data_IF_971202821669
#
_entry.id   IF_971202821669
#
_cell.length_a   1.000
_cell.length_b   1.000
_cell.length_c   1.000
_cell.angle_alpha   90.00
_cell.angle_beta   90.00
_cell.angle_gamma   90.00
#
_symmetry.space_group_name_H-M   'P 1'
#
loop_
_entity.id
_entity.type
_entity.pdbx_description
1 polymer ?
#
# COMPACT_ATOMS: atom_id res chain seq x y z
N UNK A 1 8.64 7.27 -8.01
CA UNK A 1 7.59 7.69 -7.10
C UNK A 1 7.97 9.49 -7.01
N UNK A 2 7.26 9.96 -6.16
CA UNK A 2 7.35 11.42 -5.83
C UNK A 2 8.04 11.91 -4.91
N UNK A 3 9.59 12.01 -5.84
CA UNK A 3 10.70 12.45 -5.41
C UNK A 3 11.21 13.38 -6.60
N UNK A 4 12.14 14.15 -6.37
CA UNK A 4 12.47 15.37 -7.55
C UNK A 4 12.80 14.76 -8.66
N UNK A 5 14.09 14.18 -8.28
CA UNK A 5 14.70 13.56 -9.29
C UNK A 5 14.54 11.25 -9.43
N UNK A 6 13.34 11.16 -9.97
CA UNK A 6 13.44 9.45 -10.34
C UNK A 6 14.55 8.82 -10.77
N UNK A 7 15.35 8.04 -10.12
CA UNK A 7 16.89 7.29 -10.88
C UNK A 7 16.99 5.85 -10.27
N UNK A 8 17.74 5.59 -10.86
CA UNK A 8 18.70 3.93 -10.92
C UNK A 8 19.65 4.39 -10.37
N UNK A 9 20.32 3.86 -8.99
CA UNK A 9 21.73 4.70 -8.46
C UNK A 9 22.14 2.82 -7.46
N UNK A 10 23.27 2.98 -7.87
CA UNK A 10 23.68 1.86 -7.23
C UNK A 10 24.87 2.25 -5.72
N UNK A 11 24.07 1.55 -4.81
CA UNK A 11 24.79 2.32 -3.28
C UNK A 11 24.58 1.32 -2.28
N UNK A 12 25.65 1.73 -1.42
CA UNK A 12 25.63 0.61 -0.33
C UNK A 12 24.22 -0.11 0.17
N UNK A 13 24.22 -1.18 0.44
CA UNK A 13 23.20 -1.93 1.75
C UNK A 13 23.27 -1.09 2.93
N UNK A 14 22.30 -1.13 4.03
CA UNK A 14 22.01 -0.60 5.31
C UNK A 14 22.37 1.17 5.19
N UNK A 15 22.30 1.68 3.80
CA UNK A 15 22.03 3.46 3.44
C UNK A 15 21.09 3.83 4.67
N UNK A 16 21.01 4.74 5.38
CA UNK A 16 19.49 5.65 5.81
C UNK A 16 18.38 5.99 4.53
N UNK A 17 17.16 5.50 4.36
CA UNK A 17 16.62 6.06 3.44
C UNK A 17 16.12 7.86 3.33
N UNK A 18 16.54 8.74 4.39
CA UNK A 18 16.72 9.98 4.13
C UNK A 18 17.96 10.53 3.46
N UNK A 19 18.70 9.73 3.86
CA UNK A 19 20.54 9.76 2.95
C UNK A 19 20.53 9.63 1.35
N UNK A 20 19.90 8.10 1.07
CA UNK A 20 19.51 7.37 0.00
C UNK A 20 18.29 8.52 -0.88
N UNK A 21 17.43 9.15 -0.19
CA UNK A 21 17.19 10.09 -1.22
C UNK A 21 17.07 11.66 -1.22
N UNK A 22 17.83 12.30 -0.41
CA UNK A 22 18.25 13.51 0.09
C UNK A 22 19.78 12.96 -1.17
N UNK A 23 20.40 12.46 -1.13
CA UNK A 23 21.63 12.11 -2.01
C UNK A 23 21.32 12.06 -3.55
N UNK A 24 20.76 11.23 -3.58
CA UNK A 24 20.31 10.53 -5.33
C UNK A 24 19.60 10.95 -5.76
N UNK A 25 18.20 11.39 -4.83
CA UNK A 25 17.12 11.42 -5.53
C UNK A 25 16.55 13.04 -5.63
N UNK A 26 17.45 13.86 -4.83
CA UNK A 26 17.19 15.21 -4.74
C UNK A 26 15.81 15.72 -3.53
N UNK A 27 15.91 14.78 -2.82
CA UNK A 27 14.74 14.73 -1.61
C UNK A 27 13.32 14.33 -2.27
N UNK A 28 12.54 14.43 -1.19
CA UNK A 28 10.70 14.24 -1.67
C UNK A 28 10.65 15.29 -2.67
N UNK A 29 9.05 15.23 -3.27
CA UNK A 29 8.97 16.31 -3.99
C UNK A 29 7.89 16.93 -3.17
N UNK A 30 8.24 18.71 -3.03
CA UNK A 30 7.54 19.50 -1.88
C UNK A 30 7.92 19.26 -0.42
N UNK A 31 9.40 18.72 -0.34
CA UNK A 31 10.09 18.66 0.77
C UNK A 31 9.67 17.16 1.69
N UNK A 32 10.15 16.94 2.71
CA UNK A 32 10.28 16.04 3.95
C UNK A 32 9.19 16.03 4.24
N UNK A 33 8.44 17.13 4.81
CA UNK A 33 6.82 17.07 5.62
C UNK A 33 5.80 16.40 4.37
N UNK A 34 5.83 16.88 3.06
CA UNK A 34 5.46 16.05 2.47
C UNK A 34 5.57 14.62 2.32
N UNK A 35 5.71 13.52 2.67
CA UNK A 35 6.33 12.41 2.89
C UNK A 35 4.79 11.82 3.55
N UNK A 36 4.46 10.85 2.78
CA UNK A 36 2.77 10.53 2.76
C UNK A 36 3.08 9.15 3.08
N UNK A 37 3.61 8.20 2.77
CA UNK A 37 4.05 7.20 2.32
C UNK A 37 5.40 6.46 1.61
N UNK A 38 5.81 4.92 1.75
CA UNK A 38 6.87 4.41 1.56
C UNK A 38 6.93 3.23 0.76
N UNK A 39 6.89 2.39 -0.31
CA UNK A 39 7.09 0.85 -0.18
C UNK A 39 8.45 0.71 -0.69
N UNK A 40 8.87 0.48 0.39
CA UNK A 40 11.03 0.92 0.23
C UNK A 40 11.39 -0.89 -0.76
N UNK A 41 10.47 -1.58 -0.86
CA UNK A 41 11.01 -3.21 -1.78
C UNK A 41 10.60 -3.36 -2.68
N UNK A 42 9.73 -2.23 -3.88
CA UNK A 42 9.23 -2.94 -4.57
C UNK A 42 7.38 -2.94 -4.32
N UNK A 43 6.53 -3.18 -5.44
CA UNK A 43 4.89 -3.52 -5.00
C UNK A 43 4.40 -4.29 -4.05
N UNK A 44 5.45 -5.70 -4.17
CA UNK A 44 5.44 -6.85 -3.09
C UNK A 44 5.43 -6.58 -1.78
N UNK A 45 5.93 -5.63 -1.44
CA UNK A 45 6.40 -5.38 0.14
C UNK A 45 4.93 -4.17 1.12
N UNK A 46 4.88 -4.45 2.30
CA UNK A 46 4.09 -3.25 2.89
C UNK A 46 4.47 -1.84 2.68
N UNK A 47 3.43 -1.36 2.64
CA UNK A 47 3.98 0.51 2.49
C UNK A 47 4.38 0.87 4.34
N UNK A 48 5.14 1.81 4.24
CA UNK A 48 5.42 2.76 5.72
C UNK A 48 4.64 3.80 5.65
N UNK A 49 4.32 4.25 6.81
CA UNK A 49 4.17 5.80 6.90
C UNK A 49 5.46 6.84 6.84
N UNK A 50 5.18 7.82 6.15
CA UNK A 50 6.67 8.84 6.07
C UNK A 50 6.96 9.29 7.85
N UNK A 51 6.24 9.12 8.26
CA UNK A 51 7.07 9.53 9.60
C UNK A 51 8.11 8.61 10.29
N UNK A 52 7.82 7.44 9.93
CA UNK A 52 8.54 5.61 10.25
C UNK A 52 9.70 5.89 9.66
N UNK A 53 9.13 5.86 8.01
CA UNK A 53 9.98 5.53 7.05
C UNK A 53 11.54 6.78 6.94
N UNK A 54 11.39 7.64 7.63
CA UNK A 54 12.42 8.91 7.28
C UNK A 54 13.60 8.45 7.99
N UNK A 55 13.90 7.71 9.23
CA UNK A 55 14.45 7.41 9.67
C UNK A 55 14.94 6.05 9.85
N UNK A 56 14.50 5.01 8.77
CA UNK A 56 14.71 3.34 8.20
C UNK A 56 16.28 3.55 7.70
N UNK A 57 16.30 2.39 8.42
CA UNK A 57 17.75 1.89 7.24
C UNK A 57 17.36 0.58 6.22
N UNK A 58 17.78 1.24 4.82
CA UNK A 58 17.51 0.52 3.81
C UNK A 58 18.51 -0.77 4.04
N UNK A 59 17.76 -1.99 4.67
CA UNK A 59 18.56 -3.85 4.61
C UNK A 59 17.55 -4.67 5.22
N UNK A 60 17.54 -5.64 4.87
CA UNK A 60 16.54 -6.88 5.34
C UNK A 60 16.12 -6.98 6.19
N UNK A 61 16.62 -6.91 7.36
CA UNK A 61 16.27 -7.21 8.90
C UNK A 61 15.65 -6.16 9.70
N UNK A 62 16.09 -4.39 9.48
CA UNK A 62 15.55 -3.42 9.71
C UNK A 62 14.35 -3.20 9.16
N UNK A 63 13.84 -3.21 7.77
CA UNK A 63 12.44 -3.29 7.23
C UNK A 63 11.50 -4.40 7.70
N UNK A 64 12.16 -5.27 7.87
CA UNK A 64 10.86 -6.44 8.53
C UNK A 64 10.69 -6.20 9.83
N UNK A 65 12.09 -6.15 10.71
CA UNK A 65 11.65 -6.77 12.19
C UNK A 65 11.08 -5.36 12.97
N UNK A 66 11.62 -3.64 12.53
CA UNK A 66 11.12 -2.79 12.92
C UNK A 66 9.70 -2.30 12.36
N UNK A 67 9.55 -2.30 10.79
CA UNK A 67 8.53 -1.52 9.89
C UNK A 67 7.79 -2.86 10.09
N UNK A 68 7.87 -3.87 9.73
CA UNK A 68 6.96 -5.23 8.96
C UNK A 68 6.81 -5.04 7.85
N UNK A 69 7.69 -4.58 7.16
CA UNK A 69 7.54 -4.02 5.76
C UNK A 69 8.49 -5.70 5.09
N UNK A 70 9.63 -5.26 4.09
CA UNK A 70 10.36 -5.79 3.29
C UNK A 70 11.29 -4.92 2.54
N UNK A 71 12.64 -5.77 2.61
CA UNK A 71 13.59 -5.01 1.35
C UNK A 71 13.42 -5.11 -0.26
N UNK A 72 12.69 -6.07 -0.35
CA UNK A 72 12.45 -6.91 -1.83
C UNK A 72 13.53 -6.80 -2.65
N UNK A 73 13.26 -6.07 -4.11
CA UNK A 73 13.94 -5.38 -4.60
C UNK A 73 14.59 -4.21 -4.63
N UNK A 74 14.31 -3.45 -3.62
CA UNK A 74 14.58 -2.26 -3.85
C UNK A 74 14.61 -1.27 -4.82
N UNK A 75 13.52 -1.42 -5.34
CA UNK A 75 12.80 -0.53 -6.11
C UNK A 75 11.36 0.16 -4.89
N UNK A 76 12.30 1.30 -4.42
CA UNK A 76 11.88 2.45 -3.31
C UNK A 76 10.55 2.78 -4.32
N UNK A 77 9.30 2.88 -3.92
CA UNK A 77 8.14 4.15 -4.68
C UNK A 77 7.75 4.56 -3.38
N UNK A 78 8.04 5.79 -3.58
CA UNK A 78 7.74 7.26 -2.54
C UNK A 78 6.25 7.71 -2.90
N UNK A 79 5.93 8.20 -2.10
CA UNK A 79 4.34 8.59 -2.34
C UNK A 79 4.27 9.85 -1.11
N UNK A 80 4.24 10.86 -1.65
CA UNK A 80 3.61 12.36 -1.27
C UNK A 80 2.53 12.53 -1.03
N UNK A 81 1.91 13.67 -0.20
CA UNK A 81 0.10 14.14 0.64
C UNK A 81 -0.43 14.32 -0.41
N UNK A 82 -0.04 14.43 -2.07
CA UNK A 82 -1.29 14.49 -2.97
C UNK A 82 -1.49 12.84 -3.10
N UNK A 83 -1.29 11.98 -2.72
CA UNK A 83 -1.56 10.88 -3.26
C UNK A 83 -2.72 10.44 -2.43
N UNK A 84 -3.89 9.88 -3.36
CA UNK A 84 -5.10 8.39 -2.81
C UNK A 84 -4.16 7.44 -2.63
N UNK A 85 -3.76 6.78 -0.99
CA UNK A 85 -2.94 6.05 -0.74
C UNK A 85 -3.81 4.89 -1.71
N UNK A 86 -5.14 4.60 -0.79
CA UNK A 86 -6.04 3.61 -1.04
C UNK A 86 -6.18 3.30 -2.82
N UNK A 87 -6.13 4.32 -3.37
CA UNK A 87 -5.92 4.55 -4.75
C UNK A 87 -5.03 3.31 -5.26
N UNK A 88 -3.62 4.22 -4.62
CA UNK A 88 -2.79 3.61 -5.52
C UNK A 88 -2.54 2.13 -4.95
N UNK A 89 -3.16 1.55 -3.70
CA UNK A 89 -3.18 0.12 -3.50
C UNK A 89 -3.57 -0.72 -4.24
N UNK A 90 -5.13 0.06 -3.88
CA UNK A 90 -5.74 -0.47 -5.19
C UNK A 90 -5.83 -1.20 -6.58
N UNK A 91 -4.59 -0.14 -7.15
CA UNK A 91 -4.17 -0.14 -8.27
C UNK A 91 -2.52 -1.25 -8.74
N UNK A 92 -2.55 -1.33 -7.32
CA UNK A 92 -1.29 -2.75 -6.89
C UNK A 92 -2.59 -3.88 -6.82
N UNK A 93 -2.99 -4.16 -6.12
CA UNK A 93 -4.50 -5.19 -6.24
C UNK A 93 -4.84 -5.80 -7.71
N UNK A 94 -5.44 -4.84 -8.63
CA UNK A 94 -5.74 -5.01 -9.83
C UNK A 94 -4.66 -5.51 -10.73
N UNK A 95 -3.20 -4.86 -9.91
CA UNK A 95 -1.88 -5.60 -11.00
C UNK A 95 -2.00 -7.13 -10.70
N UNK A 96 -1.85 -7.46 -9.66
CA UNK A 96 -1.74 -8.99 -9.35
C UNK A 96 -2.75 -9.63 -9.44
N UNK A 97 -3.85 -9.46 -9.41
CA UNK A 97 -5.53 -9.67 -10.03
C UNK A 97 -4.65 -10.44 -11.39
N UNK A 98 -3.95 -9.28 -12.37
CA UNK A 98 -4.13 -9.11 -13.96
C UNK A 98 -2.70 -10.58 -13.84
N UNK A 99 -1.73 -10.45 -13.08
CA UNK A 99 -0.45 -10.88 -13.34
C UNK A 99 -0.81 -12.37 -12.26
N UNK A 100 -1.66 -12.66 -11.90
CA UNK A 100 -2.15 -13.98 -11.55
C UNK A 100 -1.80 -14.91 -12.51
N UNK A 101 -1.21 -16.25 -12.28
CA UNK A 101 -1.12 -17.04 -13.53
C UNK A 101 -2.44 -18.17 -13.53
N UNK A 102 -3.70 -17.85 -11.88
CA UNK A 102 -4.02 -18.30 -11.59
C UNK A 102 -4.22 -20.09 -11.21
N UNK A 103 -3.06 -20.62 -11.25
CA UNK A 103 -2.68 -22.25 -10.38
C UNK A 103 -3.58 -22.59 -9.17
N UNK A 104 -3.15 -21.50 -8.45
CA UNK A 104 -3.83 -21.78 -7.19
C UNK A 104 -5.08 -21.13 -6.43
N UNK A 105 -6.42 -22.09 -6.03
CA UNK A 105 -7.36 -21.27 -5.37
C UNK A 105 -7.07 -20.32 -5.12
N UNK A 106 -6.38 -20.14 -3.90
CA UNK A 106 -6.03 -18.81 -2.79
C UNK A 106 -6.36 -17.73 -3.79
N UNK A 107 -4.50 -17.65 -4.55
CA UNK A 107 -4.52 -16.97 -5.40
C UNK A 107 -5.16 -16.12 -6.25
N UNK A 108 -5.97 -17.47 -7.31
CA UNK A 108 -6.58 -16.83 -8.30
C UNK A 108 -7.86 -16.04 -8.12
N UNK A 109 -8.75 -16.80 -7.30
CA UNK A 109 -10.12 -16.46 -6.43
C UNK A 109 -9.82 -15.14 -5.46
N UNK A 110 -9.09 -15.23 -4.48
CA UNK A 110 -8.53 -14.31 -3.40
C UNK A 110 -8.35 -12.79 -3.51
N UNK A 111 -7.34 -12.86 -4.94
CA UNK A 111 -6.80 -11.73 -5.74
C UNK A 111 -8.14 -10.73 -6.38
N UNK A 112 -8.69 -11.74 -7.08
CA UNK A 112 -10.04 -11.03 -7.71
C UNK A 112 -11.56 -10.42 -6.50
N UNK A 113 -11.45 -10.82 -5.71
CA UNK A 113 -12.18 -10.67 -4.09
C UNK A 113 -11.35 -9.02 -3.74
N UNK A 114 -10.03 -9.51 -3.33
CA UNK A 114 -9.25 -8.75 -2.52
C UNK A 114 -9.18 -7.12 -3.61
N UNK A 115 -9.22 -7.52 -4.92
CA UNK A 115 -9.08 -5.93 -5.96
C UNK A 115 -10.70 -5.41 -5.77
N UNK A 116 -11.81 -6.43 -5.83
CA UNK A 116 -13.16 -5.54 -6.02
C UNK A 116 -13.58 -4.80 -4.37
N UNK A 117 -13.09 -5.31 -3.23
CA UNK A 117 -13.38 -4.83 -2.16
C UNK A 117 -12.66 -3.56 -2.33
N UNK A 118 -11.31 -3.79 -2.51
CA UNK A 118 -9.96 -2.35 -2.34
C UNK A 118 -10.71 -1.39 -3.59
N UNK A 119 -11.83 -1.77 -4.64
CA UNK A 119 -12.11 -1.06 -5.52
C UNK A 119 -13.59 -0.10 -4.69
N UNK A 120 -14.04 -1.12 -4.23
CA UNK A 120 -15.50 -0.52 -3.07
C UNK A 120 -14.99 0.22 -2.00
N UNK A 121 -13.43 0.45 -1.14
CA UNK A 121 -13.05 1.44 -0.41
C UNK A 121 -12.58 2.51 -1.40
N UNK A 122 -12.15 2.34 -2.52
CA UNK A 122 -11.54 3.98 -3.15
C UNK A 122 -12.72 4.45 -3.59
N UNK A 123 -14.21 4.15 -3.29
CA UNK A 123 -15.46 4.82 -3.79
C UNK A 123 -15.94 5.48 -2.19
N UNK A 124 -15.40 4.31 -1.07
CA UNK A 124 -15.73 4.45 0.08
C UNK A 124 -17.55 3.73 0.31
N UNK A 125 -17.59 2.90 -0.92
CA UNK A 125 -18.71 2.33 -0.46
C UNK A 125 -18.51 0.46 -0.11
N UNK A 126 -18.18 1.04 1.20
CA UNK A 126 -18.12 -0.13 2.23
C UNK A 126 -18.09 -0.28 3.34
N UNK A 127 -18.59 -0.86 4.12
CA UNK A 127 -18.98 -1.11 5.94
C UNK A 127 -17.51 -1.09 6.75
N UNK A 128 -17.57 -0.74 7.71
CA UNK A 128 -16.02 -0.65 8.47
C UNK A 128 -15.95 -2.15 8.98
N UNK A 129 -16.72 -3.16 9.09
CA UNK A 129 -16.24 -4.43 9.82
C UNK A 129 -15.65 -5.21 8.27
N UNK A 130 -16.04 -4.33 6.90
CA UNK A 130 -15.32 -4.95 5.93
C UNK A 130 -13.99 -4.70 5.46
N UNK A 131 -13.11 -3.97 6.58
CA UNK A 131 -11.94 -3.80 6.70
C UNK A 131 -11.14 -4.97 7.20
N UNK A 132 -12.05 -5.62 8.03
CA UNK A 132 -10.71 -6.42 8.84
C UNK A 132 -11.35 -7.87 7.91
N UNK A 133 -12.69 -8.04 7.48
CA UNK A 133 -13.04 -8.89 6.56
C UNK A 133 -11.60 -9.30 5.33
N UNK A 134 -11.48 -7.86 4.59
CA UNK A 134 -10.74 -7.40 4.01
C UNK A 134 -8.99 -7.90 4.63
N UNK A 135 -8.52 -8.01 6.02
CA UNK A 135 -7.95 -8.00 6.90
C UNK A 135 -7.52 -9.42 6.38
N UNK A 136 -8.92 -10.25 7.03
CA UNK A 136 -8.79 -11.90 7.50
C UNK A 136 -8.72 -12.34 5.64
N UNK A 137 -9.17 -12.19 5.18
CA UNK A 137 -9.08 -13.05 3.72
C UNK A 137 -7.61 -12.52 3.19
N UNK A 138 -6.99 -11.58 3.07
CA UNK A 138 -5.34 -11.51 2.98
C UNK A 138 -4.83 -12.39 3.86
N UNK A 139 -4.71 -13.03 5.17
CA UNK A 139 -4.69 -13.98 5.92
C UNK A 139 -4.49 -15.09 5.32
N UNK A 140 -5.53 -15.46 5.01
CA UNK A 140 -6.23 -17.02 3.98
C UNK A 140 -5.40 -16.84 2.73
N UNK A 141 -5.15 -15.44 1.67
CA UNK A 141 -3.88 -16.13 0.52
C UNK A 141 -2.49 -15.93 1.53
N UNK A 142 -2.62 -15.21 2.16
CA UNK A 142 -0.60 -15.30 2.23
C UNK A 142 -0.58 -16.75 3.06
N UNK A 143 0.49 -17.34 2.56
CA UNK A 143 0.82 -18.61 2.95
C UNK A 143 0.05 -20.09 2.59
N UNK A 144 -1.00 -19.55 1.91
CA UNK A 144 -1.85 -21.12 1.38
C UNK A 144 -1.65 -21.06 -0.32
N UNK A 145 -0.69 -20.30 -1.07
CA UNK A 145 -0.30 -20.02 -2.30
C UNK A 145 0.34 -20.81 -2.91
N UNK A 146 1.02 -21.55 -4.04
CA UNK A 146 2.13 -21.94 -4.46
C UNK A 146 3.02 -21.37 -4.42
N UNK A 147 2.93 -20.29 -5.28
CA UNK A 147 4.25 -19.12 -4.96
C UNK A 147 4.24 -17.97 -4.41
N UNK A 148 4.89 -16.88 -3.59
CA UNK A 148 4.97 -16.30 -3.62
C UNK A 148 3.98 -14.70 -4.08
N UNK A 149 3.13 -15.06 -5.16
CA UNK A 149 2.52 -14.09 -5.74
C UNK A 149 1.20 -13.66 -4.45
N UNK A 150 0.64 -14.67 -4.00
CA UNK A 150 0.16 -14.56 -2.89
C UNK A 150 0.22 -13.86 -2.19
N UNK A 151 1.73 -14.00 -1.29
CA UNK A 151 2.00 -13.01 -0.40
C UNK A 151 1.63 -11.67 -0.81
N UNK A 152 2.86 -11.20 -2.07
CA UNK A 152 2.96 -10.60 -2.83
C UNK A 152 1.33 -9.62 -3.11
N UNK A 153 0.45 -10.22 -3.17
CA UNK A 153 -0.72 -9.88 -3.15
C UNK A 153 -1.34 -9.21 -2.19
N UNK A 154 -1.24 -10.22 -1.33
CA UNK A 154 -1.85 -9.82 0.39
C UNK A 154 -1.29 -8.37 1.10
N UNK A 155 -0.10 -8.61 1.09
CA UNK A 155 0.85 -7.61 1.74
C UNK A 155 0.95 -6.03 1.64
N UNK A 156 0.33 -5.47 0.15
CA UNK A 156 0.57 -4.43 0.17
C UNK A 156 -0.83 -3.93 0.70
N UNK A 157 -2.29 -4.67 0.66
CA UNK A 157 -3.63 -4.28 1.54
C UNK A 157 -2.96 -4.61 3.36
N UNK A 158 -2.28 -5.60 3.24
CA UNK A 158 -2.33 -5.49 5.13
C UNK A 158 -1.26 -4.42 5.43
N UNK A 159 -0.71 -3.92 4.52
CA UNK A 159 0.39 -3.03 4.64
C UNK A 159 -0.73 -1.14 4.80
N UNK A 160 -1.79 -0.94 4.10
CA UNK A 160 -2.52 0.02 3.91
C UNK A 160 -2.97 -0.18 4.90
N UNK A 161 -3.80 -1.22 6.00
CA UNK A 161 -4.91 -1.56 6.55
C UNK A 161 -3.84 -1.41 8.40
N UNK A 162 -2.87 -1.61 7.72
CA UNK A 162 -2.12 -1.52 9.43
C UNK A 162 -1.57 -0.14 9.23
N UNK A 163 -1.37 0.62 8.37
CA UNK A 163 -0.83 2.11 8.74
C UNK A 163 -2.09 3.00 8.26
N UNK A 164 -3.19 3.05 7.23
CA UNK A 164 -4.20 3.36 6.99
C UNK A 164 -5.38 3.33 6.94
N UNK A 165 -5.35 2.51 7.78
CA UNK A 165 -6.75 2.27 8.84
C UNK A 165 -7.61 3.41 9.17
N UNK A 166 -7.36 4.73 9.69
CA UNK A 166 -7.94 5.82 9.78
C UNK A 166 -8.16 6.53 8.47
N UNK A 167 -7.71 6.47 7.43
CA UNK A 167 -8.31 7.11 5.96
C UNK A 167 -8.99 6.33 5.19
N UNK A 168 -9.18 5.08 5.60
CA UNK A 168 -10.17 4.23 5.08
C UNK A 168 -11.48 4.53 5.89
N UNK A 169 -11.45 4.40 6.92
CA UNK A 169 -12.62 4.63 7.57
C UNK A 169 -12.98 6.50 7.78
N UNK A 170 -12.13 7.14 7.59
CA UNK A 170 -12.49 8.48 7.30
C UNK A 170 -13.03 8.39 5.98
N UNK A 171 -12.65 7.57 4.66
CA UNK A 171 -13.69 7.88 3.72
C UNK A 171 -14.95 7.20 3.65
N UNK A 172 -15.01 5.99 4.08
CA UNK A 172 -16.41 5.47 4.24
C UNK A 172 -17.33 6.88 5.08
N UNK A 173 -16.83 6.81 6.33
CA UNK A 173 -18.08 7.86 6.96
C UNK A 173 -18.36 9.16 5.90
N UNK A 174 -17.33 9.97 5.36
CA UNK A 174 -17.32 10.95 4.44
C UNK A 174 -18.17 10.56 3.08
N UNK A 175 -18.37 9.39 2.41
CA UNK A 175 -19.65 8.86 1.59
C UNK A 175 -20.56 8.42 2.18
N UNK A 176 -21.14 8.03 3.38
CA UNK A 176 -22.08 8.16 4.20
C UNK A 176 -22.62 8.90 4.76
N UNK A 177 -22.31 10.10 5.16
CA UNK A 177 -22.52 11.52 5.77
C UNK A 177 -23.03 12.03 4.03
N UNK A 178 -22.37 11.99 2.66
CA UNK A 178 -22.82 12.50 1.66
C UNK A 178 -24.25 11.80 0.57
N UNK A 179 -24.24 10.53 1.49
CA UNK A 179 -25.23 9.97 1.12
C UNK A 179 -26.73 10.58 2.05
N UNK A 180 -26.57 10.04 3.04
CA UNK A 180 -27.63 11.34 4.29
C UNK A 180 -28.15 12.46 3.68
N UNK A 181 -27.43 13.35 3.49
CA UNK A 181 -27.11 14.48 3.38
C UNK A 181 -27.70 15.02 1.65
N UNK A 182 -27.98 13.98 0.63
CA UNK A 182 -28.94 14.29 -0.09
C UNK A 182 -30.05 14.24 -0.18
N UNK A 183 -31.14 15.95 -0.59
CA UNK A 183 -32.44 15.58 -0.16
C UNK A 183 -33.04 14.37 -0.73
N UNK A 184 -34.01 14.03 -0.43
CA UNK A 184 -34.94 12.53 -1.16
C UNK A 184 -35.88 13.87 -2.03
N UNK A 185 -35.28 13.84 -3.60
CA UNK A 185 -36.07 14.22 -4.58
C UNK A 185 -37.72 13.85 -4.39
N UNK A 186 -38.13 14.84 -4.05
CA UNK A 186 -39.87 14.80 -4.38
C UNK A 186 -40.18 14.04 -5.02
N UNK A 187 -41.26 12.94 -5.04
CA UNK A 187 -42.33 12.75 -6.32
C UNK A 187 -43.05 13.80 -6.75
#
# INVERSE_FOLDING_TARGET
GHVNNPCVVEEAMSISFQELIDKHCGGVRGGWKNLKAVIPGGSSVPCVRGEDMKDAIMDFDYLRNDLGSGLGTAAVIVMDNSVDIIKAIWRLSKFYKHESCGQCTPCREGTGWMMRVMERLVHGNAEKDEIDMLFDVTKQVEGHTICALGDAAAWPIQGLIRNFRDEIEERILNRDIAHVSKPLAAE
#
